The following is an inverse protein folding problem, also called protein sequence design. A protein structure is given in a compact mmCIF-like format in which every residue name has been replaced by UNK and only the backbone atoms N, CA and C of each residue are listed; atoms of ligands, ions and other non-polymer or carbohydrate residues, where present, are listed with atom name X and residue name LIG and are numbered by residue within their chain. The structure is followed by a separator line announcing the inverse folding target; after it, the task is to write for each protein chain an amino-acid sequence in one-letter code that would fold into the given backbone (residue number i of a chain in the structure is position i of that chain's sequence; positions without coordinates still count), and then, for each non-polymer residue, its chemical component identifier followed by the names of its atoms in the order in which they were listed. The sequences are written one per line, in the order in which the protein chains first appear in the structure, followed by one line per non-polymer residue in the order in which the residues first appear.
data_IF_656318557551
#
_entry.id   IF_656318557551
#
_cell.length_a   1.000
_cell.length_b   1.000
_cell.length_c   1.000
_cell.angle_alpha   90.00
_cell.angle_beta   90.00
_cell.angle_gamma   90.00
#
_symmetry.space_group_name_H-M   'P 1'
#
loop_
_entity.id
_entity.type
_entity.pdbx_description
1 polymer ?
#
# COMPACT_ATOMS: atom_id res chain seq x y z
N UNK A 1 3.37 -0.47 -16.18
CA UNK A 1 3.09 1.29 -16.71
C UNK A 1 1.78 0.90 -17.82
N UNK A 2 1.40 0.07 -18.29
CA UNK A 2 0.63 0.38 -19.64
C UNK A 2 -0.98 0.70 -18.82
N UNK A 3 -1.29 0.37 -17.43
CA UNK A 3 -2.72 0.72 -16.60
C UNK A 3 -2.23 2.22 -16.49
N UNK A 4 -1.08 2.46 -15.92
CA UNK A 4 -1.03 3.75 -15.54
C UNK A 4 -1.59 4.67 -16.69
N UNK A 5 -0.82 3.92 -18.08
CA UNK A 5 -0.19 5.15 -19.00
C UNK A 5 -1.78 5.12 -19.68
N UNK A 6 -2.85 4.31 -19.51
CA UNK A 6 -4.35 3.87 -20.19
C UNK A 6 -5.31 4.81 -19.20
N UNK A 7 -4.85 5.10 -18.20
CA UNK A 7 -5.48 6.12 -16.94
C UNK A 7 -5.13 7.56 -17.85
N UNK A 8 -4.07 7.82 -17.92
CA UNK A 8 -3.72 9.57 -17.86
C UNK A 8 -4.40 9.64 -19.51
N UNK A 9 -3.98 8.81 -20.36
CA UNK A 9 -4.85 8.68 -21.55
C UNK A 9 -6.17 8.94 -21.54
N UNK A 10 -7.04 8.41 -20.59
CA UNK A 10 -7.93 8.04 -20.69
C UNK A 10 -8.66 10.07 -19.96
N UNK A 11 -8.33 9.97 -19.00
CA UNK A 11 -8.84 11.06 -18.02
C UNK A 11 -7.17 11.73 -17.74
N UNK A 12 -7.01 12.85 -18.30
CA UNK A 12 -5.76 13.69 -18.21
C UNK A 12 -5.64 14.64 -16.86
N UNK A 13 -6.51 14.37 -15.79
CA UNK A 13 -6.43 14.89 -14.78
C UNK A 13 -6.58 13.79 -13.40
N UNK A 14 -6.24 13.05 -13.88
CA UNK A 14 -6.41 11.67 -12.71
C UNK A 14 -4.95 11.39 -12.33
N UNK A 15 -5.48 11.31 -10.51
CA UNK A 15 -4.05 11.26 -10.10
C UNK A 15 -3.50 9.53 -10.02
N UNK A 16 -2.78 9.41 -10.25
CA UNK A 16 -2.13 8.03 -10.04
C UNK A 16 -1.38 7.75 -8.61
N UNK A 17 -1.66 6.78 -7.80
CA UNK A 17 -1.17 7.15 -6.31
C UNK A 17 -0.24 5.13 -6.06
N UNK A 18 0.93 5.25 -6.55
CA UNK A 18 1.82 4.12 -6.03
C UNK A 18 2.16 3.67 -4.97
N UNK A 19 1.60 2.26 -4.54
CA UNK A 19 2.03 1.72 -2.75
C UNK A 19 2.61 0.88 -2.93
N UNK A 20 2.76 0.14 -1.68
CA UNK A 20 3.21 -1.07 -0.99
C UNK A 20 2.63 -1.46 -0.21
N UNK A 21 2.97 -3.19 -0.53
CA UNK A 21 2.91 -3.90 0.88
C UNK A 21 1.29 -3.09 1.84
N UNK A 22 0.08 -3.11 1.52
CA UNK A 22 -0.95 -2.87 2.29
C UNK A 22 -1.13 -3.66 3.19
N UNK A 23 -1.73 -3.63 3.88
CA UNK A 23 -1.82 -4.58 5.40
C UNK A 23 -3.29 -3.66 6.05
N UNK A 24 -4.36 -5.17 6.53
CA UNK A 24 -5.45 -4.44 7.14
C UNK A 24 -5.24 -4.01 8.76
N UNK A 25 -4.52 -4.89 8.98
CA UNK A 25 -3.96 -4.88 10.58
C UNK A 25 -4.40 -5.93 11.47
N UNK A 26 -6.16 -6.12 10.61
CA UNK A 26 -7.13 -7.35 11.85
C UNK A 26 -6.58 -8.70 10.91
N UNK A 27 -7.32 -9.43 11.39
CA UNK A 27 -7.17 -10.94 11.08
C UNK A 27 -7.58 -11.63 9.70
N UNK A 28 -7.56 -10.34 8.62
CA UNK A 28 -7.69 -10.71 7.39
C UNK A 28 -6.62 -11.73 6.59
N UNK A 29 -7.00 -11.90 4.92
CA UNK A 29 -5.81 -12.96 4.69
C UNK A 29 -4.81 -12.00 3.98
N UNK A 30 -4.18 -10.68 4.55
CA UNK A 30 -3.11 -9.95 4.23
C UNK A 30 -1.83 -10.71 4.52
N UNK A 31 -0.67 -10.50 4.30
CA UNK A 31 0.36 -11.18 4.47
C UNK A 31 1.09 -10.95 6.10
N UNK A 32 0.90 -9.62 6.39
CA UNK A 32 0.82 -9.56 7.77
C UNK A 32 -0.16 -10.57 8.99
N UNK A 33 -1.24 -10.38 8.00
CA UNK A 33 -2.11 -11.59 9.37
C UNK A 33 -1.73 -13.07 9.12
N UNK A 34 -1.12 -13.06 8.12
CA UNK A 34 -0.47 -14.51 7.66
C UNK A 34 0.95 -14.98 8.38
N UNK A 35 1.61 -13.59 8.70
CA UNK A 35 2.69 -13.87 9.71
C UNK A 35 2.25 -13.83 11.18
N UNK A 36 1.32 -13.10 11.80
CA UNK A 36 0.82 -13.43 12.94
C UNK A 36 0.47 -14.37 13.33
N UNK A 37 -0.57 -15.44 12.54
CA UNK A 37 -0.95 -16.67 12.69
C UNK A 37 0.37 -17.41 12.68
N UNK A 38 0.97 -17.22 11.77
CA UNK A 38 2.44 -18.33 11.83
C UNK A 38 3.17 -17.82 13.11
N UNK A 39 3.37 -16.81 13.62
CA UNK A 39 3.98 -16.60 15.00
C UNK A 39 3.16 -16.98 15.54
N UNK A 40 1.88 -16.90 15.53
CA UNK A 40 1.15 -17.58 17.08
C UNK A 40 1.01 -19.35 17.15
N UNK A 41 1.46 -19.87 16.38
CA UNK A 41 1.88 -21.48 16.16
C UNK A 41 3.02 -21.20 17.07
N UNK A 42 2.89 -23.23 16.98
CA UNK A 42 4.41 -23.82 17.93
C UNK A 42 5.41 -23.94 16.72
N UNK A 43 5.23 -23.78 15.44
CA UNK A 43 5.97 -23.81 14.27
C UNK A 43 7.09 -22.96 13.64
N UNK A 44 7.95 -22.95 13.22
CA UNK A 44 8.92 -22.06 12.69
C UNK A 44 8.44 -21.48 11.35
N UNK A 45 8.59 -19.95 11.26
CA UNK A 45 8.48 -19.09 10.11
C UNK A 45 9.35 -18.84 9.05
N UNK A 46 9.42 -19.35 7.99
CA UNK A 46 10.85 -19.06 6.95
C UNK A 46 9.81 -17.88 6.51
N UNK A 47 10.36 -16.48 6.97
CA UNK A 47 10.40 -15.02 5.76
C UNK A 47 11.48 -14.87 5.05
N UNK A 48 11.29 -14.21 4.15
CA UNK A 48 12.85 -13.98 3.34
C UNK A 48 13.06 -12.70 3.78
N UNK A 49 14.22 -12.40 4.42
CA UNK A 49 14.87 -11.37 5.11
C UNK A 49 15.42 -10.46 4.64
N UNK A 50 15.63 -10.27 2.67
CA UNK A 50 16.34 -9.45 1.80
C UNK A 50 15.59 -8.46 1.50
N UNK A 51 14.16 -8.25 1.45
CA UNK A 51 13.18 -7.70 1.22
C UNK A 51 12.52 -6.08 2.37
N UNK A 52 13.42 -5.09 2.52
CA UNK A 52 13.00 -4.25 2.71
C UNK A 52 11.83 -3.86 2.37
N UNK A 53 11.20 -3.65 2.70
CA UNK A 53 9.40 -2.81 2.60
C UNK A 53 8.77 -1.75 3.67
N UNK A 54 8.50 -1.03 3.55
CA UNK A 54 7.02 0.00 4.56
C UNK A 54 5.84 -0.61 4.01
N UNK A 55 5.57 -1.17 4.57
CA UNK A 55 4.02 -2.14 5.04
C UNK A 55 3.24 -0.97 4.90
N UNK A 56 2.28 -0.67 4.41
CA UNK A 56 0.91 0.21 4.34
C UNK A 56 0.03 -0.17 4.86
N UNK A 57 -0.75 0.64 5.93
CA UNK A 57 -1.64 0.66 6.49
C UNK A 57 -3.35 0.96 6.29
N UNK A 58 -4.15 0.22 5.70
CA UNK A 58 -4.78 0.12 4.64
C UNK A 58 -6.01 2.07 5.03
N UNK A 59 -5.79 2.00 6.43
CA UNK A 59 -6.71 3.22 6.89
C UNK A 59 -5.66 4.62 7.01
N UNK A 60 -4.72 4.48 6.71
CA UNK A 60 -3.92 5.49 6.76
C UNK A 60 -3.54 5.99 4.96
N UNK A 61 -3.71 4.85 4.15
CA UNK A 61 -3.67 4.65 2.45
C UNK A 61 -5.20 5.96 2.36
N UNK A 62 -6.28 5.22 2.72
CA UNK A 62 -7.19 5.72 2.60
C UNK A 62 -7.30 7.17 3.03
N UNK A 63 -7.10 7.57 4.38
CA UNK A 63 -6.69 9.14 4.46
C UNK A 63 -6.21 10.14 4.10
N UNK A 64 -4.64 9.21 3.00
CA UNK A 64 -3.73 9.94 2.01
C UNK A 64 -4.98 10.23 1.08
N UNK A 65 -5.50 9.35 0.37
CA UNK A 65 -6.44 9.05 -0.81
C UNK A 65 -7.08 10.16 -0.92
N UNK A 66 -7.97 10.15 0.32
CA UNK A 66 -9.29 11.53 0.82
C UNK A 66 -8.53 13.16 1.01
N UNK A 67 -6.92 12.96 0.90
CA UNK A 67 -6.40 14.58 1.10
C UNK A 67 -6.26 14.98 -0.81
N UNK A 68 -5.67 13.63 -1.37
CA UNK A 68 -5.12 13.82 -2.77
C UNK A 68 -6.49 14.71 -3.29
N UNK A 69 -7.88 13.57 -3.01
CA UNK A 69 -8.94 13.73 -3.55
C UNK A 69 -9.79 15.21 -3.31
N UNK A 70 -9.49 16.25 -1.81
CA UNK A 70 -9.57 17.64 -2.06
C UNK A 70 -9.03 18.57 -2.51
N UNK A 71 -8.15 18.02 -3.85
CA UNK A 71 -7.90 18.91 -4.80
C UNK A 71 -6.33 19.95 -4.30
N UNK A 72 -5.67 19.60 -3.23
CA UNK A 72 -4.78 20.42 -3.13
C UNK A 72 -3.64 19.80 -3.65
N UNK A 73 -3.63 19.20 -4.29
CA UNK A 73 -2.77 18.37 -5.42
C UNK A 73 -2.56 18.03 -6.58
N UNK A 74 -1.67 18.57 -7.24
CA UNK A 74 -2.05 18.58 -8.60
C UNK A 74 -0.81 17.78 -9.59
N UNK A 75 0.00 16.93 -9.20
CA UNK A 75 0.96 15.61 -9.77
C UNK A 75 0.27 14.84 -9.91
N UNK A 76 0.13 14.16 -11.45
CA UNK A 76 -0.53 13.32 -11.78
C UNK A 76 0.05 11.89 -11.07
N UNK A 77 1.26 11.69 -10.66
CA UNK A 77 1.29 10.29 -10.49
C UNK A 77 2.14 10.85 -8.58
N UNK A 78 1.76 10.11 -7.74
CA UNK A 78 2.15 9.80 -6.21
C UNK A 78 2.41 8.94 -5.75
N UNK A 79 3.25 8.92 -4.45
CA UNK A 79 3.83 7.57 -3.86
C UNK A 79 3.03 7.97 -2.78
N UNK A 80 2.30 7.22 -2.10
CA UNK A 80 1.86 6.72 -0.54
C UNK A 80 2.27 5.81 0.07
N UNK A 81 3.29 5.69 1.27
CA UNK A 81 3.40 4.57 2.01
C UNK A 81 3.52 4.82 3.35
N UNK A 82 3.40 4.40 3.96
CA UNK A 82 3.91 4.68 5.87
C UNK A 82 5.30 4.71 5.92
N UNK A 83 6.33 5.61 6.65
CA UNK A 83 7.53 5.84 7.06
C UNK A 83 7.81 4.08 7.58
N UNK A 84 8.83 3.92 6.80
CA UNK A 84 9.51 2.55 7.14
C UNK A 84 10.09 3.02 9.01
N UNK A 85 10.43 2.16 9.19
CA UNK A 85 11.34 2.32 10.68
C UNK A 85 12.39 2.05 10.70
#
# INVERSE_FOLDING_TARGET
LEGEFAVLSAMPDAHIVRTSWVYEGGDGSDFAAGIRRAASGSETVDVVSDQIGSPTYVGDLCAALLQIADGGISEPVLHAANSGG
#
